data_IF_239262373081
#
_entry.id   IF_239262373081
#
_cell.length_a   1.000
_cell.length_b   1.000
_cell.length_c   1.000
_cell.angle_alpha   90.00
_cell.angle_beta   90.00
_cell.angle_gamma   90.00
#
_symmetry.space_group_name_H-M   'P 1'
#
loop_
_entity.id
_entity.type
_entity.pdbx_description
1 polymer ?
#
# COMPACT_ATOMS: atom_id res chain seq x y z
N UNK A 1 20.75 -19.75 -10.80
CA UNK A 1 21.01 -21.20 -10.15
C UNK A 1 19.57 -21.67 -10.70
N UNK A 2 19.76 -23.23 -10.97
CA UNK A 2 18.48 -23.69 -11.35
C UNK A 2 17.31 -23.65 -9.77
N UNK A 3 16.16 -23.38 -9.54
CA UNK A 3 15.37 -23.52 -8.40
C UNK A 3 14.58 -25.20 -8.40
N UNK A 4 14.43 -25.61 -7.19
CA UNK A 4 14.28 -27.27 -7.07
C UNK A 4 12.49 -27.10 -6.71
N UNK A 5 12.29 -28.12 -7.39
CA UNK A 5 10.58 -28.51 -7.65
C UNK A 5 10.36 -29.26 -6.63
N UNK A 6 10.18 -28.84 -5.71
CA UNK A 6 10.22 -29.53 -4.47
C UNK A 6 8.36 -30.05 -4.96
N UNK A 7 7.52 -29.24 -5.51
CA UNK A 7 6.19 -30.04 -6.04
C UNK A 7 6.43 -31.26 -6.41
N UNK A 8 7.22 -31.27 -7.42
CA UNK A 8 7.10 -32.51 -7.78
C UNK A 8 7.47 -33.92 -7.57
N UNK A 9 8.83 -33.75 -6.45
CA UNK A 9 8.83 -34.37 -5.59
C UNK A 9 8.03 -34.49 -4.41
N UNK A 10 6.85 -33.96 -4.20
CA UNK A 10 5.75 -33.88 -3.18
C UNK A 10 4.18 -35.06 -3.91
N UNK A 11 4.37 -34.42 -5.06
CA UNK A 11 3.06 -35.28 -5.65
C UNK A 11 3.79 -37.03 -6.03
N UNK A 12 5.50 -36.77 -6.37
CA UNK A 12 6.11 -38.61 -6.12
C UNK A 12 5.74 -39.26 -4.51
N UNK A 13 5.79 -38.37 -3.66
CA UNK A 13 5.77 -38.81 -2.66
C UNK A 13 4.36 -39.33 -1.93
N UNK A 14 3.30 -38.71 -2.23
CA UNK A 14 1.91 -38.40 -2.23
C UNK A 14 1.54 -39.59 -2.82
N UNK A 15 2.04 -40.24 -3.95
CA UNK A 15 1.73 -41.50 -4.57
C UNK A 15 2.59 -42.51 -4.32
N UNK A 16 3.62 -42.31 -2.87
CA UNK A 16 3.75 -43.26 -2.45
C UNK A 16 5.42 -43.70 -3.18
N UNK A 17 5.80 -43.12 -4.00
CA UNK A 17 7.07 -43.77 -4.83
C UNK A 17 8.44 -43.09 -4.34
N UNK A 18 9.42 -43.82 -4.39
CA UNK A 18 11.01 -43.31 -4.00
C UNK A 18 11.01 -43.03 -5.87
N UNK A 19 12.64 -42.17 -5.53
CA UNK A 19 13.10 -41.91 -7.18
C UNK A 19 13.11 -43.11 -7.70
N UNK A 20 14.18 -44.05 -6.85
CA UNK A 20 14.11 -45.26 -7.66
C UNK A 20 12.74 -45.70 -8.39
N UNK A 21 11.91 -46.10 -7.62
CA UNK A 21 10.38 -46.98 -8.32
C UNK A 21 9.68 -46.11 -9.34
N UNK A 22 10.00 -44.57 -8.77
CA UNK A 22 9.16 -43.57 -10.08
C UNK A 22 10.29 -43.85 -11.03
N UNK A 23 11.76 -43.55 -11.36
CA UNK A 23 12.50 -43.76 -12.30
C UNK A 23 12.16 -45.42 -13.08
N UNK A 24 11.99 -46.04 -12.48
CA UNK A 24 11.80 -47.50 -12.70
C UNK A 24 10.08 -47.63 -13.53
N UNK A 25 9.24 -47.10 -13.10
CA UNK A 25 7.72 -46.63 -13.60
C UNK A 25 8.04 -46.32 -14.91
N UNK A 26 8.90 -44.96 -14.76
CA UNK A 26 8.81 -44.18 -15.81
C UNK A 26 9.95 -44.93 -16.96
N UNK A 27 10.61 -45.79 -16.99
CA UNK A 27 11.91 -46.28 -17.49
C UNK A 27 12.99 -45.39 -18.12
N UNK A 28 13.19 -44.46 -17.00
CA UNK A 28 14.53 -43.51 -16.96
C UNK A 28 15.07 -43.80 -15.97
N UNK A 29 16.50 -43.60 -16.09
CA UNK A 29 17.77 -43.64 -14.72
C UNK A 29 17.25 -42.61 -13.62
N UNK A 30 17.45 -43.36 -12.36
CA UNK A 30 17.16 -43.10 -11.02
C UNK A 30 17.85 -41.09 -11.03
N UNK A 31 19.30 -40.99 -11.59
CA UNK A 31 19.87 -39.89 -11.72
C UNK A 31 19.34 -38.75 -12.57
N UNK A 32 18.19 -39.15 -13.48
CA UNK A 32 17.37 -38.39 -14.33
C UNK A 32 15.98 -37.94 -13.59
N UNK A 33 15.30 -38.73 -12.83
CA UNK A 33 14.58 -37.75 -11.56
C UNK A 33 15.10 -36.88 -10.89
N UNK A 34 16.68 -37.19 -9.98
CA UNK A 34 17.14 -36.02 -9.22
C UNK A 34 17.57 -35.47 -10.06
N UNK A 35 17.80 -35.06 -11.34
CA UNK A 35 18.48 -33.92 -11.71
C UNK A 35 16.95 -33.54 -12.20
N UNK A 36 15.53 -33.94 -12.61
CA UNK A 36 14.33 -33.33 -13.05
C UNK A 36 13.79 -32.62 -11.39
N UNK A 37 13.96 -33.00 -10.33
CA UNK A 37 13.46 -32.65 -9.17
C UNK A 37 14.65 -31.71 -8.45
N UNK A 38 15.66 -31.82 -8.86
CA UNK A 38 16.48 -30.61 -8.80
C UNK A 38 16.35 -29.14 -9.85
N UNK A 39 15.05 -29.14 -10.44
CA UNK A 39 15.30 -28.33 -11.76
C UNK A 39 16.64 -28.51 -12.58
N UNK A 40 17.62 -29.19 -12.88
CA UNK A 40 18.56 -29.48 -13.71
C UNK A 40 18.06 -29.83 -15.04
N UNK A 41 17.38 -30.26 -15.33
CA UNK A 41 16.89 -30.72 -16.67
C UNK A 41 15.54 -30.82 -16.37
N UNK A 42 14.75 -30.85 -17.95
CA UNK A 42 13.13 -31.13 -18.05
C UNK A 42 12.90 -32.26 -18.49
N UNK A 43 12.13 -33.20 -18.42
CA UNK A 43 11.49 -34.17 -19.26
C UNK A 43 11.49 -33.63 -20.48
N UNK A 44 11.06 -35.02 -21.32
CA UNK A 44 11.94 -34.50 -22.63
C UNK A 44 10.23 -34.54 -23.43
N UNK A 45 9.80 -34.23 -24.49
CA UNK A 45 8.06 -34.10 -24.75
C UNK A 45 7.67 -34.92 -24.69
N UNK A 46 8.09 -36.51 -25.26
CA UNK A 46 7.75 -37.61 -25.88
C UNK A 46 7.68 -38.40 -23.91
N UNK A 47 8.24 -37.87 -23.26
CA UNK A 47 8.09 -38.50 -21.50
C UNK A 47 7.15 -37.85 -21.07
N UNK A 48 6.71 -36.53 -21.52
CA UNK A 48 5.46 -35.98 -20.58
C UNK A 48 4.24 -36.91 -20.75
N UNK A 49 3.64 -37.44 -21.45
CA UNK A 49 2.30 -38.11 -21.63
C UNK A 49 2.59 -39.14 -20.33
N UNK A 50 3.41 -40.13 -20.48
CA UNK A 50 3.84 -41.29 -19.52
C UNK A 50 3.72 -40.62 -17.89
N UNK A 51 4.82 -39.54 -18.06
CA UNK A 51 4.83 -38.91 -16.84
C UNK A 51 3.48 -38.23 -15.83
N UNK A 52 2.87 -38.16 -16.98
CA UNK A 52 1.36 -37.66 -16.83
C UNK A 52 0.70 -38.56 -16.24
N UNK A 53 0.71 -39.24 -17.04
CA UNK A 53 -0.33 -40.96 -16.55
C UNK A 53 0.28 -41.29 -14.65
N UNK A 54 1.65 -41.70 -14.70
CA UNK A 54 1.61 -42.24 -13.68
C UNK A 54 1.45 -41.40 -12.18
N UNK A 55 1.78 -39.89 -12.59
CA UNK A 55 1.69 -38.87 -11.68
C UNK A 55 0.30 -38.91 -11.37
N UNK A 56 -0.73 -39.11 -12.12
CA UNK A 56 -2.28 -38.67 -12.20
C UNK A 56 -2.77 -37.72 -12.69
N UNK A 57 -1.84 -36.73 -12.94
CA UNK A 57 -2.12 -35.77 -13.58
C UNK A 57 -2.52 -35.15 -15.07
N UNK A 58 -3.47 -34.19 -15.31
CA UNK A 58 -3.57 -33.81 -16.38
C UNK A 58 -2.09 -32.90 -17.24
N UNK A 59 -2.16 -32.99 -18.13
CA UNK A 59 -1.00 -32.10 -18.83
C UNK A 59 -1.03 -30.62 -18.27
N UNK A 60 -2.04 -29.55 -17.96
CA UNK A 60 -2.01 -28.53 -17.37
C UNK A 60 -1.32 -29.12 -16.16
N UNK A 61 -1.52 -29.78 -15.36
CA UNK A 61 -1.03 -29.59 -14.04
C UNK A 61 0.41 -30.05 -14.06
N UNK A 62 0.62 -31.19 -14.97
CA UNK A 62 1.95 -31.63 -14.96
C UNK A 62 3.00 -30.46 -15.45
N UNK A 63 2.74 -29.48 -16.45
CA UNK A 63 3.34 -28.23 -16.10
C UNK A 63 3.50 -27.58 -15.26
N UNK A 64 2.63 -27.23 -14.35
CA UNK A 64 2.09 -26.81 -13.21
C UNK A 64 3.33 -27.59 -11.79
N UNK A 65 3.04 -28.61 -12.19
CA UNK A 65 4.44 -29.47 -11.01
C UNK A 65 5.98 -29.27 -11.82
N UNK A 66 6.23 -28.96 -12.65
CA UNK A 66 7.84 -28.96 -13.32
C UNK A 66 8.11 -27.43 -13.37
N UNK A 67 7.30 -26.66 -13.09
CA UNK A 67 7.31 -25.12 -13.16
C UNK A 67 7.99 -25.13 -11.80
N UNK A 68 9.07 -24.70 -11.38
CA UNK A 68 9.95 -24.12 -10.52
C UNK A 68 8.80 -23.13 -9.08
N UNK A 69 8.54 -23.07 -8.29
CA UNK A 69 8.11 -22.31 -7.43
C UNK A 69 8.77 -20.84 -7.70
N UNK A 70 9.97 -20.47 -8.13
CA UNK A 70 10.63 -19.36 -8.06
C UNK A 70 9.95 -18.94 -9.36
N UNK A 71 9.44 -19.47 -10.46
CA UNK A 71 9.13 -19.31 -11.81
C UNK A 71 7.92 -18.14 -11.75
N UNK A 72 6.96 -19.11 -10.92
CA UNK A 72 5.27 -18.05 -10.54
C UNK A 72 5.47 -16.86 -9.99
N UNK A 73 6.88 -16.63 -9.19
CA UNK A 73 7.42 -15.43 -8.71
C UNK A 73 7.78 -14.22 -9.77
N UNK A 74 8.60 -15.14 -10.57
CA UNK A 74 9.41 -14.55 -11.46
C UNK A 74 8.42 -13.97 -13.19
N UNK A 75 7.51 -14.87 -13.31
CA UNK A 75 6.53 -14.72 -14.38
C UNK A 75 5.23 -13.64 -13.64
N UNK A 76 5.30 -13.29 -12.64
CA UNK A 76 4.51 -12.27 -11.45
C UNK A 76 5.56 -10.96 -11.17
N UNK A 77 6.84 -11.30 -11.67
CA UNK A 77 7.85 -10.04 -11.04
C UNK A 77 8.14 -9.35 -12.25
N UNK A 78 8.25 -8.02 -13.11
CA UNK A 78 9.12 -7.57 -14.12
C UNK A 78 10.09 -8.42 -14.23
N UNK A 79 10.99 -8.42 -15.78
CA UNK A 79 12.39 -9.23 -15.69
C UNK A 79 12.95 -8.14 -15.46
N UNK A 80 13.90 -8.22 -14.08
CA UNK A 80 15.11 -7.84 -13.72
C UNK A 80 16.23 -7.67 -14.77
N UNK A 81 16.33 -8.23 -15.92
CA UNK A 81 17.97 -8.85 -16.24
C UNK A 81 18.07 -8.03 -18.02
N UNK A 82 16.85 -6.93 -18.09
CA UNK A 82 17.08 -6.24 -19.60
C UNK A 82 17.30 -5.20 -20.11
N UNK A 83 17.22 -4.00 -18.65
CA UNK A 83 17.43 -2.97 -19.32
C UNK A 83 18.66 -2.24 -17.98
N UNK A 84 19.83 -3.24 -17.66
CA UNK A 84 20.82 -1.88 -16.90
C UNK A 84 21.55 -1.13 -17.39
N UNK A 85 21.25 0.23 -18.12
CA UNK A 85 21.12 1.22 -18.00
C UNK A 85 20.35 2.56 -17.46
N UNK A 86 19.34 2.29 -16.53
CA UNK A 86 18.83 3.56 -16.05
C UNK A 86 19.22 3.47 -14.38
N UNK A 87 19.12 4.84 -14.33
CA UNK A 87 19.11 5.80 -13.18
C UNK A 87 18.72 4.70 -12.31
N UNK A 88 19.59 4.90 -10.94
CA UNK A 88 18.74 3.73 -9.77
C UNK A 88 17.48 4.13 -9.37
N UNK A 89 17.27 5.65 -9.41
CA UNK A 89 15.99 6.37 -9.27
C UNK A 89 14.55 5.72 -9.94
N UNK A 90 14.72 5.37 -11.11
CA UNK A 90 13.94 4.85 -12.18
C UNK A 90 13.80 3.61 -11.83
N UNK A 91 14.52 2.63 -11.69
CA UNK A 91 14.52 1.28 -11.30
C UNK A 91 13.38 1.05 -10.33
N UNK A 92 13.79 2.19 -9.00
CA UNK A 92 13.17 2.24 -7.93
C UNK A 92 11.31 2.53 -8.34
N UNK A 93 11.58 3.50 -9.44
CA UNK A 93 10.14 3.45 -9.64
C UNK A 93 9.25 2.44 -10.39
N UNK A 94 9.87 1.48 -11.27
CA UNK A 94 9.47 0.88 -11.88
C UNK A 94 8.62 -0.79 -10.97
N UNK A 95 9.60 -0.46 -10.50
CA UNK A 95 9.28 -1.48 -9.06
C UNK A 95 8.58 -1.44 -8.14
N UNK A 96 8.40 -0.27 -7.56
CA UNK A 96 7.35 0.44 -7.20
C UNK A 96 6.14 0.86 -7.70
N UNK A 97 6.12 0.56 -8.61
CA UNK A 97 4.67 0.79 -9.36
C UNK A 97 4.31 -0.94 -10.10
N UNK A 98 5.34 -1.52 -10.44
CA UNK A 98 4.68 -3.17 -10.31
C UNK A 98 3.95 -4.19 -9.44
N UNK A 99 4.59 -3.31 -8.02
CA UNK A 99 3.93 -3.72 -6.56
C UNK A 99 2.62 -3.08 -6.36
N UNK A 100 2.63 -1.87 -6.70
CA UNK A 100 1.03 -1.26 -6.83
C UNK A 100 0.12 -1.60 -7.37
N UNK A 101 0.44 -2.40 -8.33
CA UNK A 101 -0.68 -2.59 -9.58
C UNK A 101 -0.69 -4.44 -8.79
N UNK A 102 0.68 -5.12 -8.57
CA UNK A 102 0.01 -6.84 -8.71
C UNK A 102 -1.05 -6.72 -6.69
N UNK A 103 -0.20 -5.94 -5.97
CA UNK A 103 -1.10 -5.72 -4.81
C UNK A 103 -2.32 -5.46 -4.61
N UNK A 104 -2.89 -4.16 -5.82
CA UNK A 104 -3.60 -3.64 -6.04
C UNK A 104 -4.71 -4.43 -6.78
N UNK A 105 -4.25 -5.60 -7.84
CA UNK A 105 -5.14 -6.55 -7.82
C UNK A 105 -5.46 -7.63 -7.16
N UNK A 106 -4.55 -8.12 -6.45
CA UNK A 106 -4.63 -8.88 -5.30
C UNK A 106 -5.97 -8.93 -4.35
N UNK A 107 -5.95 -7.29 -3.79
CA UNK A 107 -6.65 -6.62 -3.03
C UNK A 107 -7.99 -6.50 -3.50
N UNK A 108 -8.38 -6.40 -4.44
CA UNK A 108 -9.55 -6.05 -5.47
C UNK A 108 -10.08 -7.34 -5.88
N UNK A 109 -9.78 -8.24 -5.74
CA UNK A 109 -10.25 -10.12 -6.28
C UNK A 109 -11.02 -10.67 -4.78
N UNK A 110 -12.30 -10.99 -5.60
CA UNK A 110 -13.38 -11.81 -4.34
C UNK A 110 -12.54 -12.95 -3.61
N UNK A 111 -12.85 -13.43 -2.76
CA UNK A 111 -12.33 -14.60 -2.00
C UNK A 111 -13.47 -15.66 -2.59
N UNK A 112 -12.72 -16.52 -3.69
CA UNK A 112 -13.20 -17.53 -4.16
C UNK A 112 -13.69 -18.90 -3.15
N UNK A 113 -15.01 -19.71 -3.32
CA UNK A 113 -15.59 -20.59 -2.19
C UNK A 113 -14.49 -21.23 -1.92
N UNK A 114 -14.64 -21.48 -0.54
CA UNK A 114 -13.53 -21.96 0.49
C UNK A 114 -12.97 -23.27 0.24
N UNK A 115 -12.32 -23.72 -0.38
CA UNK A 115 -11.84 -25.03 -0.87
C UNK A 115 -11.39 -25.74 0.62
N UNK A 116 -11.52 -26.34 1.07
CA UNK A 116 -11.42 -27.15 2.19
C UNK A 116 -10.49 -27.82 2.62
N UNK A 117 -9.26 -27.94 1.37
CA UNK A 117 -8.39 -28.63 1.31
C UNK A 117 -6.88 -28.08 1.05
N UNK A 118 -6.72 -26.74 0.94
CA UNK A 118 -5.95 -25.78 0.72
C UNK A 118 -4.65 -25.33 2.12
N UNK A 119 -3.99 -26.44 2.07
CA UNK A 119 -2.44 -25.75 3.13
C UNK A 119 -2.36 -24.18 3.27
N UNK A 120 -2.67 -24.15 4.44
CA UNK A 120 -2.42 -22.90 4.88
C UNK A 120 -1.26 -22.04 4.59
N UNK A 121 -0.71 -20.98 3.73
CA UNK A 121 0.16 -19.90 3.33
C UNK A 121 0.62 -19.88 5.37
N UNK A 122 1.76 -20.27 5.34
CA UNK A 122 2.23 -19.69 6.84
C UNK A 122 2.18 -18.30 7.26
N UNK A 123 1.80 -17.84 8.28
CA UNK A 123 1.45 -16.69 8.45
C UNK A 123 2.36 -15.63 8.62
N UNK A 124 2.78 -14.61 7.55
CA UNK A 124 3.47 -13.40 7.80
C UNK A 124 3.15 -12.75 9.03
N UNK A 125 4.06 -12.53 9.53
CA UNK A 125 4.62 -11.56 11.07
C UNK A 125 4.40 -10.39 10.47
N UNK A 126 3.52 -9.38 11.24
CA UNK A 126 3.34 -8.17 11.07
C UNK A 126 4.64 -7.55 11.63
N UNK A 127 5.37 -6.85 10.18
CA UNK A 127 6.54 -6.03 10.16
C UNK A 127 6.59 -4.45 9.94
N UNK A 128 5.12 -4.20 10.06
CA UNK A 128 4.72 -2.93 10.38
C UNK A 128 5.05 -2.09 11.83
N UNK A 129 4.72 -2.14 12.48
CA UNK A 129 5.68 -1.75 13.64
C UNK A 129 7.18 -1.28 13.77
N UNK A 130 8.03 -2.58 13.59
CA UNK A 130 9.26 -2.41 13.87
C UNK A 130 9.91 -1.83 12.48
N UNK A 131 9.17 -1.90 11.01
CA UNK A 131 9.57 -0.50 9.91
C UNK A 131 8.74 0.90 10.31
N UNK A 132 8.35 0.97 10.71
CA UNK A 132 8.00 2.46 11.61
C UNK A 132 8.71 2.82 12.12
N UNK A 133 9.57 2.36 13.82
CA UNK A 133 10.59 2.90 14.18
C UNK A 133 11.57 2.79 13.63
N UNK A 134 12.05 1.79 12.62
CA UNK A 134 13.43 2.04 11.60
C UNK A 134 12.78 3.18 10.86
N UNK A 135 11.92 3.66 10.25
CA UNK A 135 12.11 4.84 9.30
C UNK A 135 11.88 6.14 10.37
N UNK A 136 11.36 6.10 11.41
CA UNK A 136 11.72 7.08 12.70
C UNK A 136 13.24 7.23 12.78
N UNK A 137 13.65 6.16 13.48
CA UNK A 137 14.82 6.32 13.69
C UNK A 137 16.30 6.58 12.59
N UNK A 138 16.01 6.20 11.15
CA UNK A 138 16.53 6.19 10.13
C UNK A 138 17.55 7.84 9.80
N UNK A 139 18.67 7.78 10.24
CA UNK A 139 19.17 9.06 9.57
C UNK A 139 18.48 9.97 7.76
N UNK A 140 18.09 9.09 7.12
CA UNK A 140 17.62 8.92 6.30
C UNK A 140 16.46 8.46 6.06
N UNK A 141 15.44 9.51 5.76
CA UNK A 141 14.12 8.38 5.40
C UNK A 141 14.36 7.49 4.59
N UNK A 142 14.99 7.82 2.98
CA UNK A 142 14.88 7.11 2.72
C UNK A 142 15.87 5.20 2.62
N UNK A 143 16.46 5.55 4.09
CA UNK A 143 17.21 4.22 4.05
C UNK A 143 16.36 3.01 4.73
N UNK A 144 15.20 3.37 5.42
CA UNK A 144 14.16 2.34 5.14
C UNK A 144 13.42 1.89 4.43
N UNK A 145 13.45 2.10 2.80
CA UNK A 145 13.09 1.85 1.86
C UNK A 145 12.82 0.06 1.23
N UNK A 146 14.32 -0.11 1.25
CA UNK A 146 15.05 -1.23 1.25
C UNK A 146 14.29 -2.54 1.89
N UNK A 147 13.79 -2.31 3.39
CA UNK A 147 13.10 -3.16 4.20
C UNK A 147 11.72 -3.32 3.84
N UNK A 148 11.12 -2.03 3.27
CA UNK A 148 9.65 -2.16 3.10
C UNK A 148 9.25 -2.30 1.53
N UNK A 149 10.08 -2.41 1.09
CA UNK A 149 10.35 -3.34 0.07
C UNK A 149 10.39 -4.62 0.05
N UNK A 150 10.98 -5.18 0.59
CA UNK A 150 11.09 -7.06 0.89
C UNK A 150 10.30 -7.15 2.09
N UNK A 151 9.70 -6.43 2.87
CA UNK A 151 8.05 -7.16 3.17
C UNK A 151 7.14 -7.14 2.44
N UNK A 152 7.40 -5.94 0.84
CA UNK A 152 6.09 -5.68 0.00
C UNK A 152 6.34 -7.21 -0.78
N UNK A 153 7.61 -7.44 -0.96
CA UNK A 153 7.42 -8.65 -1.99
C UNK A 153 6.97 -9.99 -1.23
N UNK A 154 7.24 -10.39 0.09
CA UNK A 154 7.01 -10.87 0.45
C UNK A 154 5.14 -11.24 1.27
N UNK A 155 4.76 -9.87 1.30
CA UNK A 155 3.17 -9.72 1.20
C UNK A 155 2.31 -9.75 -0.18
N UNK A 156 3.31 -9.71 -1.08
CA UNK A 156 2.05 -10.23 -2.38
C UNK A 156 2.04 -11.26 -2.46
N UNK A 157 3.62 -11.77 -2.41
CA UNK A 157 3.25 -14.03 -2.47
C UNK A 157 2.58 -14.42 -1.43
N UNK A 158 2.06 -13.97 -0.13
CA UNK A 158 1.24 -14.48 1.20
C UNK A 158 -0.05 -14.46 0.47
N UNK A 159 -0.39 -12.99 -0.03
CA UNK A 159 -1.55 -12.30 -0.44
C UNK A 159 -2.41 -13.35 -1.74
N UNK A 160 -1.61 -13.14 -2.61
CA UNK A 160 -1.71 -14.41 -4.12
C UNK A 160 -1.76 -16.01 -3.41
N UNK A 161 -1.61 -16.44 -2.29
CA UNK A 161 -1.42 -17.76 -1.85
C UNK A 161 -2.66 -17.76 -0.63
N UNK A 162 -3.45 -16.69 0.21
CA UNK A 162 -4.40 -16.55 0.97
C UNK A 162 -5.48 -16.80 0.39
N UNK A 163 -6.30 -17.98 1.80
CA UNK A 163 -7.68 -18.47 1.38
C UNK A 163 -9.03 -18.28 2.06
N UNK A 164 -8.56 -17.93 2.93
CA UNK A 164 -9.99 -17.47 3.86
C UNK A 164 -9.78 -15.79 3.62
N UNK A 165 -11.35 -15.50 4.52
CA UNK A 165 -11.67 -14.05 4.73
C UNK A 165 -10.88 -13.38 5.96
N UNK A 166 -10.79 -14.08 6.75
CA UNK A 166 -9.52 -13.38 7.92
C UNK A 166 -8.15 -13.53 7.64
N UNK A 167 -7.30 -14.25 7.04
CA UNK A 167 -6.26 -14.07 6.43
C UNK A 167 -6.12 -13.08 5.63
N UNK A 168 -7.19 -13.37 4.65
CA UNK A 168 -6.49 -11.48 3.99
C UNK A 168 -7.23 -10.48 4.13
N UNK A 169 -8.14 -10.17 5.65
CA UNK A 169 -8.34 -9.15 6.10
C UNK A 169 -7.16 -8.53 6.46
N UNK A 170 -6.52 -9.51 7.48
CA UNK A 170 -5.12 -9.45 8.17
C UNK A 170 -4.05 -8.89 7.35
N UNK A 171 -4.07 -9.51 6.07
CA UNK A 171 -2.96 -8.86 4.95
C UNK A 171 -3.00 -7.87 4.30
N UNK A 172 -4.86 -7.38 4.36
CA UNK A 172 -4.80 -6.17 3.81
C UNK A 172 -4.83 -5.05 4.80
N UNK A 173 -4.85 -5.09 5.81
CA UNK A 173 -4.39 -4.55 7.28
C UNK A 173 -2.69 -4.13 6.93
N UNK A 174 -1.84 -5.10 6.66
CA UNK A 174 -0.63 -4.79 6.83
C UNK A 174 -0.13 -4.36 5.14
N UNK A 175 -1.20 -4.59 4.39
CA UNK A 175 -0.90 -3.99 3.02
C UNK A 175 -1.18 -2.42 3.36
N UNK A 176 -1.76 -2.02 4.26
CA UNK A 176 -2.30 -0.13 4.36
C UNK A 176 -1.52 0.49 5.24
N UNK A 177 -1.08 -0.23 6.10
CA UNK A 177 0.30 -0.05 7.16
C UNK A 177 1.80 0.27 6.03
N UNK A 178 1.88 -0.98 5.55
CA UNK A 178 3.44 -0.62 4.48
C UNK A 178 2.96 0.22 3.67
N UNK A 179 2.38 0.16 2.40
CA UNK A 179 1.90 1.58 1.58
C UNK A 179 1.64 2.81 2.12
N UNK A 180 0.98 2.90 3.39
CA UNK A 180 1.91 4.67 3.90
C UNK A 180 2.81 4.61 4.51
N UNK A 181 3.35 4.21 4.83
CA UNK A 181 5.26 3.94 5.18
C UNK A 181 5.96 3.82 4.51
N UNK A 182 5.23 3.26 2.37
CA UNK A 182 6.01 3.39 1.42
C UNK A 182 5.72 5.12 0.77
N UNK A 183 4.64 5.47 0.96
CA UNK A 183 4.37 6.89 0.73
C UNK A 183 5.13 7.77 1.57
N UNK A 184 4.88 7.49 2.57
CA UNK A 184 5.84 8.60 3.41
C UNK A 184 7.14 8.47 3.30
N UNK A 185 8.08 7.72 2.83
CA UNK A 185 9.07 7.50 2.64
C UNK A 185 9.65 8.20 0.66
N UNK A 186 8.25 7.97 0.58
CA UNK A 186 8.41 8.76 -1.53
C UNK A 186 8.20 10.14 -1.32
N UNK A 187 6.88 10.78 -0.04
CA UNK A 187 7.17 12.30 -0.18
C UNK A 187 8.22 12.87 0.64
N UNK A 188 8.76 12.45 1.21
CA UNK A 188 9.93 12.75 1.96
C UNK A 188 10.90 13.11 1.27
N UNK A 189 11.11 12.18 -0.27
CA UNK A 189 11.94 12.07 -1.22
C UNK A 189 11.74 12.83 -2.22
N UNK A 190 10.84 13.66 -1.68
CA UNK A 190 9.71 14.70 -3.37
C UNK A 190 9.71 13.36 -4.32
N UNK A 191 9.09 12.10 -3.99
CA UNK A 191 8.52 11.57 -5.02
C UNK A 191 6.58 11.12 -5.13
N UNK A 192 6.40 12.95 -5.31
CA UNK A 192 4.59 13.12 -4.81
C UNK A 192 3.72 11.65 -5.22
N UNK A 193 4.35 11.68 -7.15
CA UNK A 193 3.55 10.56 -7.72
C UNK A 193 3.40 9.17 -7.14
N UNK A 194 4.39 8.88 -6.77
CA UNK A 194 4.64 6.90 -5.95
C UNK A 194 4.13 7.25 -4.13
N UNK A 195 4.15 8.37 -4.40
CA UNK A 195 3.58 8.67 -2.64
C UNK A 195 2.19 8.62 -2.91
N UNK A 196 1.49 9.14 -3.90
CA UNK A 196 -0.08 10.15 -4.31
C UNK A 196 -0.29 8.14 -3.89
N UNK A 197 0.35 7.57 -5.23
CA UNK A 197 -0.25 5.87 -5.49
C UNK A 197 0.12 4.97 -4.24
N UNK A 198 0.78 4.87 -3.64
CA UNK A 198 0.88 4.47 -2.03
C UNK A 198 0.18 4.57 -0.91
N UNK A 199 -0.61 5.90 -1.04
CA UNK A 199 -1.51 6.38 -0.36
C UNK A 199 -2.97 5.54 -0.69
N UNK A 200 -2.92 5.56 -2.22
CA UNK A 200 -4.33 5.25 -2.95
C UNK A 200 -4.13 4.01 -2.47
N UNK A 201 -3.29 2.96 -2.37
CA UNK A 201 -3.39 1.84 -2.24
C UNK A 201 -3.71 1.24 -0.61
N UNK A 202 -3.16 2.13 -0.02
CA UNK A 202 -3.41 1.88 1.46
C UNK A 202 -4.66 2.52 1.83
N UNK A 203 -5.55 3.53 1.64
CA UNK A 203 -6.69 3.40 1.32
C UNK A 203 -7.65 2.74 1.10
N UNK A 204 -7.54 1.79 -0.43
CA UNK A 204 -8.49 1.09 -0.67
C UNK A 204 -8.09 -0.71 0.12
N UNK A 205 -6.56 -0.66 0.52
CA UNK A 205 -6.63 -1.55 1.27
C UNK A 205 -7.48 -2.05 2.95
N UNK A 206 -7.38 -0.81 3.69
CA UNK A 206 -7.76 -0.27 4.78
C UNK A 206 -9.39 -0.48 4.71
N UNK A 207 -10.08 -0.36 3.46
CA UNK A 207 -11.78 -0.44 3.49
C UNK A 207 -11.59 -1.68 2.93
N UNK A 208 -10.71 -2.80 2.13
CA UNK A 208 -10.85 -4.06 1.75
C UNK A 208 -11.03 -4.79 3.69
N UNK A 209 -10.12 -4.49 4.02
CA UNK A 209 -10.01 -5.16 5.20
C UNK A 209 -11.00 -5.06 6.48
N UNK A 210 -11.76 -3.19 6.50
CA UNK A 210 -12.79 -3.25 7.11
C UNK A 210 -13.85 -3.40 6.49
N UNK A 211 -14.06 -3.87 5.12
CA UNK A 211 -15.60 -4.82 4.60
C UNK A 211 -15.08 -6.27 5.31
N UNK A 212 -14.09 -7.01 5.36
CA UNK A 212 -14.31 -8.09 5.77
C UNK A 212 -14.42 -8.37 7.55
N UNK A 213 -14.05 -7.50 8.68
CA UNK A 213 -14.81 -7.50 9.67
C UNK A 213 -15.96 -7.32 10.06
N UNK A 214 -16.83 -6.71 8.91
CA UNK A 214 -17.94 -6.43 9.01
C UNK A 214 -18.67 -8.21 8.85
N UNK A 215 -18.38 -9.30 9.49
CA UNK A 215 -19.50 -10.10 9.59
C UNK A 215 -21.21 -9.39 9.93
N UNK A 216 -22.50 -9.96 9.12
CA UNK A 216 -23.45 -9.67 9.81
C UNK A 216 -23.54 -8.44 10.81
N UNK A 217 -23.67 -7.76 11.04
CA UNK A 217 -24.22 -6.99 12.35
C UNK A 217 -25.65 -8.11 12.85
N UNK A 218 -25.70 -8.68 13.91
CA UNK A 218 -26.60 -9.30 14.79
C UNK A 218 -27.64 -7.94 14.76
N UNK A 219 -29.03 -8.12 14.07
CA UNK A 219 -30.05 -6.97 13.75
C UNK A 219 -29.67 -5.20 14.62
N UNK A 220 -30.37 -4.81 13.96
CA UNK A 220 -30.44 -3.77 14.52
C UNK A 220 -31.72 -3.73 15.22
N UNK A 221 -31.15 -3.76 16.76
CA UNK A 221 -32.37 -3.04 17.79
C UNK A 221 -33.20 -1.75 17.44
N UNK A 222 -33.83 -2.08 17.33
CA UNK A 222 -34.84 -0.77 16.93
C UNK A 222 -34.89 0.02 18.04
N UNK A 223 -34.14 1.52 17.85
CA UNK A 223 -34.14 2.52 18.88
C UNK A 223 -35.96 2.94 19.07
N UNK A 224 -36.14 2.90 20.63
CA UNK A 224 -36.93 3.38 21.39
C UNK A 224 -36.69 4.87 20.70
N UNK A 225 -38.26 5.72 20.67
CA UNK A 225 -38.05 7.12 20.27
C UNK A 225 -38.20 7.94 21.85
N UNK A 226 -37.03 8.35 22.21
CA UNK A 226 -37.14 8.87 23.44
C UNK A 226 -35.63 9.28 23.74
N UNK A 227 -34.89 10.22 23.25
CA UNK A 227 -33.44 10.97 23.15
C UNK A 227 -33.31 11.81 22.69
N UNK A 228 -33.41 13.03 22.55
CA UNK A 228 -33.36 14.66 21.52
C UNK A 228 -31.41 14.51 22.08
N UNK A 229 -30.81 14.89 21.42
CA UNK A 229 -29.49 15.81 21.74
C UNK A 229 -28.13 15.35 21.76
N UNK A 230 -27.39 15.20 20.39
CA UNK A 230 -25.75 15.34 21.04
C UNK A 230 -24.96 13.90 20.36
N UNK A 231 -25.53 13.31 19.02
CA UNK A 231 -24.61 12.29 18.76
C UNK A 231 -23.58 12.88 17.84
N UNK A 232 -22.03 12.69 18.35
CA UNK A 232 -20.80 13.19 17.43
C UNK A 232 -20.98 11.80 16.58
N UNK A 233 -20.09 12.67 15.17
CA UNK A 233 -20.18 11.07 14.09
C UNK A 233 -20.11 9.94 14.48
N UNK A 234 -19.99 8.47 14.32
CA UNK A 234 -19.66 7.40 14.40
C UNK A 234 -17.98 7.42 14.12
N UNK A 235 -17.74 7.53 15.00
CA UNK A 235 -16.02 6.93 15.55
C UNK A 235 -16.09 5.33 15.13
N UNK A 236 -15.49 4.92 13.77
CA UNK A 236 -15.22 3.72 13.27
C UNK A 236 -14.31 3.23 14.39
N UNK A 237 -15.71 2.36 15.66
CA UNK A 237 -14.67 1.57 16.40
C UNK A 237 -14.18 0.43 16.44
N UNK A 238 -13.72 -0.48 15.50
CA UNK A 238 -13.05 -1.70 15.69
C UNK A 238 -11.80 -1.62 14.83
N UNK A 239 -10.78 -1.29 15.33
CA UNK A 239 -9.65 -1.28 14.76
C UNK A 239 -8.69 -1.21 16.22
N UNK A 240 -7.67 -2.31 16.53
CA UNK A 240 -6.31 -2.57 17.14
C UNK A 240 -5.79 -1.95 15.90
N UNK A 241 -4.68 -0.81 16.00
CA UNK A 241 -4.26 0.12 15.39
C UNK A 241 -3.26 -0.13 15.54
N UNK A 242 -2.19 -0.86 14.45
CA UNK A 242 -0.85 -0.53 14.53
C UNK A 242 -0.27 0.88 14.65
N UNK A 243 0.98 0.79 15.88
CA UNK A 243 1.58 1.47 15.89
C UNK A 243 2.07 2.09 14.56
N UNK A 244 1.87 2.61 13.94
CA UNK A 244 2.26 3.78 12.39
C UNK A 244 1.34 4.03 11.75
N UNK A 245 0.14 2.61 11.43
CA UNK A 245 -1.10 3.53 10.30
C UNK A 245 -1.92 4.48 10.88
N UNK A 246 -2.58 5.71 10.46
CA UNK A 246 -3.37 6.33 10.57
C UNK A 246 -4.43 7.03 9.22
N UNK A 247 -5.10 6.13 9.43
CA UNK A 247 -6.20 6.25 7.93
C UNK A 247 -6.78 7.60 8.16
N UNK A 248 -6.96 8.55 9.31
CA UNK A 248 -7.13 9.94 9.07
C UNK A 248 -6.10 10.71 8.57
N UNK A 249 -4.95 10.11 7.82
CA UNK A 249 -4.16 10.96 7.53
C UNK A 249 -4.12 10.77 5.72
N UNK A 250 -4.48 9.94 5.24
CA UNK A 250 -4.98 9.36 3.91
C UNK A 250 -5.19 10.08 3.12
N UNK A 251 -6.81 11.24 3.45
CA UNK A 251 -6.94 12.18 2.80
C UNK A 251 -5.88 13.40 2.76
N UNK A 252 -5.50 14.05 3.92
CA UNK A 252 -4.79 14.81 3.67
C UNK A 252 -3.09 14.69 2.96
N UNK A 253 -2.55 13.38 3.21
CA UNK A 253 -1.20 12.89 2.69
C UNK A 253 -1.61 13.02 1.05
N UNK A 254 -2.84 12.39 0.23
CA UNK A 254 -2.99 12.29 -1.04
C UNK A 254 -3.34 13.77 -1.19
N UNK A 255 -3.92 14.45 -0.78
CA UNK A 255 -3.96 16.38 -0.87
C UNK A 255 -2.77 16.85 -0.99
N UNK A 256 -2.07 16.32 -0.20
CA UNK A 256 -0.51 16.96 -0.22
C UNK A 256 0.17 16.81 -1.13
N UNK A 257 -0.25 15.26 -1.63
CA UNK A 257 1.07 15.28 -2.84
C UNK A 257 0.19 15.71 -4.02
N UNK A 258 -1.12 15.62 -4.58
CA UNK A 258 -2.08 15.83 -6.19
C UNK A 258 -1.34 17.88 -6.03
N UNK A 259 -1.15 18.44 -4.53
CA UNK A 259 -0.85 19.30 -4.77
C UNK A 259 -0.01 20.26 -5.02
N UNK A 260 1.29 19.18 -4.64
CA UNK A 260 2.88 19.39 -5.18
C UNK A 260 3.24 19.06 -6.37
N UNK A 261 2.41 18.08 -7.39
CA UNK A 261 2.10 17.75 -8.80
C UNK A 261 1.01 18.63 -9.48
N UNK A 262 0.80 19.88 -8.53
CA UNK A 262 -0.19 20.93 -9.53
C UNK A 262 -1.40 20.35 -9.99
N UNK A 263 -1.66 19.27 -9.22
CA UNK A 263 -3.09 18.25 -10.00
C UNK A 263 -4.04 18.94 -8.99
N UNK A 264 -4.40 21.03 -9.38
CA UNK A 264 -5.19 21.16 -8.31
C UNK A 264 -6.76 20.99 -8.08
N UNK A 265 -7.59 20.32 -9.43
CA UNK A 265 -9.31 19.18 -8.57
C UNK A 265 -8.72 18.35 -7.64
N UNK A 266 -7.86 17.51 -7.72
CA UNK A 266 -7.66 16.75 -7.51
C UNK A 266 -7.48 17.15 -5.87
N UNK A 267 -5.99 17.70 -5.74
CA UNK A 267 -5.72 18.17 -4.33
C UNK A 267 -6.86 18.82 -3.46
N UNK A 268 -7.79 19.51 -4.27
CA UNK A 268 -8.93 20.12 -3.43
C UNK A 268 -10.36 19.33 -2.72
N UNK A 269 -9.99 18.43 -4.01
CA UNK A 269 -11.17 17.42 -3.20
C UNK A 269 -11.02 16.25 -2.03
N UNK A 270 -9.63 16.08 -1.74
CA UNK A 270 -8.90 15.65 -0.63
C UNK A 270 -8.29 16.57 0.21
N UNK A 271 -8.03 17.28 0.13
CA UNK A 271 -8.36 18.33 1.46
C UNK A 271 -9.25 18.89 1.66
N UNK A 272 -10.37 18.61 1.29
CA UNK A 272 -11.33 19.47 1.66
C UNK A 272 -12.27 18.31 2.01
N UNK A 273 -11.77 16.84 2.02
CA UNK A 273 -12.21 15.28 3.13
C UNK A 273 -11.34 15.57 4.27
N UNK A 274 -10.43 15.95 3.95
CA UNK A 274 -9.33 16.15 5.54
C UNK A 274 -9.80 17.62 5.94
N UNK A 275 -9.90 18.35 5.91
CA UNK A 275 -10.62 19.63 6.73
C UNK A 275 -12.03 19.71 7.59
N UNK A 276 -13.09 18.27 6.87
CA UNK A 276 -13.49 17.86 7.56
C UNK A 276 -13.85 16.86 8.73
N UNK A 277 -12.75 16.62 8.80
CA UNK A 277 -12.07 14.94 10.18
C UNK A 277 -11.42 16.13 11.02
N UNK A 278 -11.70 15.17 12.09
CA UNK A 278 -11.23 15.77 12.86
C UNK A 278 -9.74 15.97 13.51
N UNK A 279 -8.91 16.35 12.92
CA UNK A 279 -7.32 16.55 13.17
C UNK A 279 -6.74 17.60 14.01
N UNK A 280 -5.50 16.97 14.30
CA UNK A 280 -4.60 17.87 15.32
C UNK A 280 -4.16 19.37 14.63
N UNK A 281 -4.37 20.56 15.65
CA UNK A 281 -4.67 22.19 15.15
C UNK A 281 -3.28 21.58 14.28
N UNK A 282 -2.15 21.41 14.17
CA UNK A 282 -1.17 21.62 12.94
C UNK A 282 -1.63 20.62 12.18
N UNK A 283 -2.38 19.68 11.87
CA UNK A 283 -2.00 19.08 10.31
C UNK A 283 -3.80 19.67 10.15
N UNK A 284 -4.55 20.37 10.73
CA UNK A 284 -5.67 21.11 10.17
C UNK A 284 -5.34 22.46 9.43
N UNK A 285 -3.73 22.96 10.15
CA UNK A 285 -3.30 23.99 9.79
C UNK A 285 -3.05 24.04 8.21
N UNK A 286 -1.92 23.24 8.25
CA UNK A 286 -1.50 22.49 7.07
C UNK A 286 -2.48 22.19 5.88
N UNK A 287 -3.68 21.32 6.31
CA UNK A 287 -4.70 21.22 5.25
C UNK A 287 -5.57 22.53 4.74
N UNK A 288 -5.69 23.70 6.30
CA UNK A 288 -5.99 24.94 5.35
C UNK A 288 -5.35 25.92 4.70
N UNK A 289 -3.80 25.86 4.68
CA UNK A 289 -2.73 26.16 4.07
C UNK A 289 -2.92 25.62 2.54
N UNK A 290 -2.85 24.30 2.28
CA UNK A 290 -2.55 24.57 0.98
C UNK A 290 -4.32 23.98 0.78
N UNK A 291 -5.21 24.45 0.78
CA UNK A 291 -6.60 25.02 0.44
C UNK A 291 -6.45 26.23 -0.30
N UNK A 292 -5.75 27.20 0.68
CA UNK A 292 -5.32 28.58 0.48
C UNK A 292 -4.09 28.40 -0.60
N UNK A 293 -3.48 27.71 -0.90
CA UNK A 293 -2.74 27.72 -1.97
C UNK A 293 -3.38 27.51 -2.98
N UNK A 294 -4.41 26.51 -2.86
CA UNK A 294 -5.60 26.29 -4.08
C UNK A 294 -6.17 27.41 -4.30
N UNK A 295 -6.51 27.98 -3.78
CA UNK A 295 -6.92 29.66 -3.97
C UNK A 295 -6.61 30.11 -4.77
N UNK A 296 -5.03 30.72 -4.33
CA UNK A 296 -4.44 31.63 -5.40
C UNK A 296 -3.58 30.56 -6.22
N UNK A 297 -3.57 29.51 -6.33
CA UNK A 297 -3.23 29.30 -7.65
C UNK A 297 -4.45 29.73 -8.96
N UNK A 298 -5.81 29.68 -8.43
CA UNK A 298 -7.06 30.02 -9.40
C UNK A 298 -7.60 31.10 -8.96
N UNK A 299 -6.85 32.20 -8.41
CA UNK A 299 -7.17 33.53 -8.51
C UNK A 299 -8.29 33.58 -7.46
N UNK A 300 -8.91 32.80 -6.54
CA UNK A 300 -9.92 32.89 -5.53
C UNK A 300 -9.91 33.21 -4.55
N UNK A 301 -9.90 34.44 -4.44
CA UNK A 301 -9.71 35.64 -3.14
C UNK A 301 -10.34 35.22 -2.02
N UNK A 302 -11.65 35.12 -1.90
CA UNK A 302 -12.69 34.17 -1.01
C UNK A 302 -11.94 33.41 -0.11
N UNK A 303 -11.33 32.05 -1.27
CA UNK A 303 -10.83 30.96 -0.63
C UNK A 303 -9.70 30.85 -0.04
N UNK A 304 -8.71 32.23 -0.45
CA UNK A 304 -7.33 32.60 0.16
C UNK A 304 -7.69 32.74 1.53
N UNK A 305 -8.69 33.93 1.47
CA UNK A 305 -9.38 34.71 2.91
C UNK A 305 -9.62 33.76 3.85
N UNK A 306 -10.52 32.75 3.54
CA UNK A 306 -11.09 31.73 3.95
C UNK A 306 -10.54 31.31 5.13
N UNK A 307 -9.33 30.38 4.21
CA UNK A 307 -8.65 29.18 4.37
C UNK A 307 -7.29 30.06 5.42
N UNK A 308 -6.61 31.06 5.19
CA UNK A 308 -5.67 31.84 5.59
C UNK A 308 -6.03 32.21 7.10
N UNK A 309 -6.99 32.85 6.97
CA UNK A 309 -7.58 33.48 8.50
C UNK A 309 -7.85 32.14 9.11
N UNK A 310 -8.70 31.21 8.74
CA UNK A 310 -8.97 30.28 9.51
C UNK A 310 -7.67 29.27 10.31
N UNK A 311 -6.31 29.22 9.61
CA UNK A 311 -5.06 28.64 10.05
C UNK A 311 -4.61 29.50 11.09
N UNK A 312 -4.15 31.36 10.74
CA UNK A 312 -4.03 32.15 11.18
C UNK A 312 -4.68 32.39 12.72
N UNK A 313 -5.91 31.52 13.13
CA UNK A 313 -6.78 31.80 14.41
C UNK A 313 -6.77 30.47 15.18
N UNK A 314 -5.67 29.40 14.57
CA UNK A 314 -5.35 28.30 14.98
C UNK A 314 -3.62 28.51 15.27
N UNK A 315 -2.95 29.53 14.46
CA UNK A 315 -1.79 30.02 14.89
C UNK A 315 -1.70 30.34 16.06
N UNK A 316 -2.88 31.31 16.55
CA UNK A 316 -3.18 32.16 17.62
C UNK A 316 -3.43 31.67 19.01
N UNK A 317 -4.55 30.75 18.91
CA UNK A 317 -5.20 29.68 19.88
C UNK A 317 -3.85 28.57 20.38
N UNK A 318 -2.66 28.34 19.90
CA UNK A 318 -1.91 27.54 20.00
C UNK A 318 -0.50 27.59 20.09
N UNK A 319 -0.64 28.82 19.39
CA UNK A 319 1.40 29.37 19.69
C UNK A 319 2.28 28.98 19.12
N UNK A 320 1.91 28.06 18.34
CA UNK A 320 2.78 26.67 17.43
C UNK A 320 3.31 27.23 15.96
N UNK A 321 4.68 27.66 16.46
CA UNK A 321 5.60 27.73 15.29
C UNK A 321 5.37 27.38 14.48
N UNK A 322 5.67 26.07 13.91
CA UNK A 322 5.14 25.30 13.03
C UNK A 322 3.89 26.07 12.05
N UNK A 323 2.59 26.15 12.73
CA UNK A 323 1.90 26.90 11.58
C UNK A 323 2.13 27.66 11.28
N UNK A 324 2.97 29.02 12.39
CA UNK A 324 3.23 30.08 11.58
C UNK A 324 4.61 29.78 10.35
N UNK A 325 5.30 29.51 9.95
CA UNK A 325 6.21 28.61 9.52
C UNK A 325 5.34 28.23 7.87
N UNK A 326 4.47 27.12 8.24
CA UNK A 326 3.48 26.45 6.86
C UNK A 326 2.44 27.68 6.97
N UNK A 327 2.31 28.58 7.12
CA UNK A 327 1.41 30.07 6.55
C UNK A 327 2.44 31.08 5.62
N UNK A 328 3.91 31.51 6.42
CA UNK A 328 4.67 31.82 5.76
C UNK A 328 4.94 31.42 4.41
N UNK A 329 4.89 30.01 4.00
CA UNK A 329 5.08 29.62 2.82
C UNK A 329 4.35 29.94 1.57
N UNK A 330 3.27 30.20 2.14
CA UNK A 330 2.22 31.26 1.00
C UNK A 330 2.19 32.22 0.70
N UNK A 331 3.29 32.91 1.29
CA UNK A 331 3.58 34.35 0.34
C UNK A 331 3.81 34.32 -1.16
N UNK A 332 4.79 33.37 -1.34
CA UNK A 332 5.17 33.39 -3.02
C UNK A 332 3.57 33.11 -3.95
N UNK A 333 2.77 31.72 -3.26
CA UNK A 333 1.28 32.01 -3.45
C UNK A 333 0.49 32.99 -3.85
N UNK A 334 0.64 33.81 -2.79
CA UNK A 334 -0.46 35.01 -2.97
C UNK A 334 0.35 36.25 -3.54
N UNK A 335 1.46 36.03 -3.59
CA UNK A 335 2.03 37.43 -4.24
C UNK A 335 1.21 38.16 -5.56
N UNK A 336 1.03 37.01 -6.50
CA UNK A 336 0.06 37.33 -7.93
C UNK A 336 -1.59 38.48 -7.41
N UNK A 337 -1.79 38.36 -6.18
CA UNK A 337 -3.28 38.40 -5.19
C UNK A 337 -3.12 39.72 -4.57
N UNK A 338 -1.70 40.35 -4.45
CA UNK A 338 -1.67 41.69 -3.61
C UNK A 338 -2.56 42.65 -4.02
N UNK A 339 -3.16 43.10 -4.85
CA UNK A 339 -3.83 44.14 -5.21
C UNK A 339 -5.28 44.29 -4.48
N UNK A 340 -5.70 43.05 -4.35
CA UNK A 340 -6.71 43.07 -3.27
C UNK A 340 -6.29 43.23 -2.17
N UNK A 341 -7.14 44.43 -1.01
CA UNK A 341 -6.40 44.47 0.57
C UNK A 341 -6.72 44.07 1.60
N UNK A 342 -7.33 42.77 1.13
CA UNK A 342 -7.65 41.49 2.37
C UNK A 342 -6.26 40.70 2.36
N UNK A 343 -5.96 40.39 0.81
CA UNK A 343 -4.64 39.38 0.79
C UNK A 343 -3.30 40.33 1.42
N UNK A 344 -3.52 41.71 1.04
CA UNK A 344 -2.70 42.51 1.39
C UNK A 344 -2.58 42.25 3.19
N UNK A 345 -2.92 42.16 3.78
CA UNK A 345 -3.13 42.58 5.02
C UNK A 345 -3.23 41.15 5.96
N UNK A 346 -3.31 39.95 5.06
CA UNK A 346 -2.96 38.99 5.25
C UNK A 346 -1.88 38.61 5.58
N UNK A 347 -0.78 38.74 4.13
CA UNK A 347 0.51 38.99 3.82
C UNK A 347 1.10 39.63 5.39
N UNK A 348 0.69 40.61 5.87
CA UNK A 348 1.49 41.51 6.70
C UNK A 348 1.46 40.68 7.86
N UNK A 349 -0.05 40.04 8.28
CA UNK A 349 -0.68 39.32 9.14
C UNK A 349 0.56 38.21 9.36
N UNK A 350 0.71 37.52 8.30
CA UNK A 350 1.83 36.20 8.47
C UNK A 350 3.43 36.64 8.85
N UNK A 351 3.76 37.64 8.01
CA UNK A 351 4.94 38.44 8.15
C UNK A 351 5.29 38.98 9.62
N UNK A 352 4.53 39.73 10.51
CA UNK A 352 4.40 40.04 11.73
C UNK A 352 4.57 38.67 12.82
N UNK A 353 4.11 37.39 12.17
CA UNK A 353 3.74 36.18 13.25
C UNK A 353 5.28 35.46 12.95
N UNK A 354 5.90 35.45 11.70
CA UNK A 354 7.31 34.95 11.32
C UNK A 354 8.43 35.59 12.14
N UNK A 355 7.86 36.96 12.37
CA UNK A 355 9.51 37.51 12.79
C UNK A 355 9.08 37.82 14.59
N UNK A 356 8.05 37.32 15.28
CA UNK A 356 7.86 36.96 16.39
C UNK A 356 8.41 35.16 16.97
#
# INVERSE_FOLDING_TARGET
MASRRDRLAERRIALGYSQERFAEANQVATSTVVRWEAGKATPQPYQRPKLARILKATPEELDALLTPASEVAVALAPPLDLLADGDADDMLRREVLAWIAATGALISLPTGPASASGRHAAPLPDAGPILWQAFRLAEHKRDAMPLVRQQISRLVVTLANSRTEADRGRLCEQVADLYQLAGEISFDGNRYADAAQCYTLAASAAREAGAGTCGPARSPVTPSPSSTIGGRPPRFRCWRRPPGFDGARLAEQRGACHLALGQADVAERYLSVAARQGLSARRQAAVLAGLAELGARHRNVDQVVRYSTAALSLADRTGSGYIVRRLDGLREPLAPLMSDPRVSNLSEQITYRGAS
#
